data_IF_205989524519
#
_entry.id   IF_205989524519
#
_cell.length_a   1.000
_cell.length_b   1.000
_cell.length_c   1.000
_cell.angle_alpha   90.00
_cell.angle_beta   90.00
_cell.angle_gamma   90.00
#
_symmetry.space_group_name_H-M   'P 1'
#
loop_
_entity.id
_entity.type
_entity.pdbx_description
1 polymer ?
#
# COMPACT_ATOMS: atom_id res chain seq x y z
N UNK A 1 -34.19 -9.69 -6.44
CA UNK A 1 -32.95 -9.04 -7.17
C UNK A 1 -32.27 -7.95 -5.47
N UNK A 2 -33.34 -7.69 -4.59
CA UNK A 2 -32.92 -7.17 -3.97
C UNK A 2 -33.62 -7.61 -2.23
N UNK A 3 -33.22 -9.11 -2.08
CA UNK A 3 -33.27 -9.73 -1.09
C UNK A 3 -31.91 -9.04 -0.58
N UNK A 4 -31.06 -8.55 -0.81
CA UNK A 4 -29.73 -8.56 -0.51
C UNK A 4 -29.76 -6.83 0.52
N UNK A 5 -30.62 -6.13 -0.02
CA UNK A 5 -31.05 -4.73 0.88
C UNK A 5 -32.23 -5.17 1.84
N UNK A 6 -32.81 -6.51 1.99
CA UNK A 6 -33.56 -6.58 3.17
C UNK A 6 -34.62 -6.64 2.90
N UNK A 7 -34.92 -6.43 1.24
CA UNK A 7 -36.76 -6.92 0.86
C UNK A 7 -37.15 -8.32 0.87
N UNK A 8 -38.21 -8.53 1.76
CA UNK A 8 -38.82 -10.25 0.50
C UNK A 8 -39.16 -9.85 -0.73
N UNK A 9 -39.03 -11.39 -1.53
CA UNK A 9 -39.85 -11.73 -2.91
C UNK A 9 -41.25 -10.62 -2.76
N UNK A 10 -42.05 -11.10 -1.54
CA UNK A 10 -43.43 -10.34 -1.35
C UNK A 10 -43.26 -8.83 -1.58
N UNK A 11 -42.35 -8.11 -0.60
CA UNK A 11 -42.01 -6.58 -0.68
C UNK A 11 -41.74 -6.50 -2.33
N UNK A 12 -40.73 -7.26 -2.79
CA UNK A 12 -40.58 -6.45 -4.56
C UNK A 12 -41.69 -6.35 -5.24
N UNK A 13 -42.77 -7.86 -5.29
CA UNK A 13 -43.60 -7.35 -5.77
C UNK A 13 -44.94 -6.71 -5.71
N UNK A 14 -44.86 -5.89 -4.07
CA UNK A 14 -45.86 -4.80 -4.20
C UNK A 14 -45.25 -3.79 -4.46
N UNK A 15 -44.01 -3.60 -4.41
CA UNK A 15 -43.31 -2.26 -5.11
C UNK A 15 -43.51 -2.21 -6.29
N UNK A 16 -43.60 -2.84 -7.24
CA UNK A 16 -43.23 -3.21 -8.59
C UNK A 16 -44.74 -2.91 -8.78
N UNK A 17 -45.96 -2.82 -8.55
CA UNK A 17 -46.97 -3.29 -8.75
C UNK A 17 -47.62 -1.55 -8.17
N UNK A 18 -46.39 -0.84 -6.99
CA UNK A 18 -47.08 0.24 -6.94
C UNK A 18 -46.56 1.52 -7.58
N UNK A 19 -45.24 0.82 -8.29
CA UNK A 19 -44.51 1.50 -9.10
C UNK A 19 -45.34 2.06 -10.59
N UNK A 20 -45.95 0.82 -10.81
CA UNK A 20 -47.26 0.81 -11.95
C UNK A 20 -48.13 1.38 -11.73
N UNK A 21 -48.77 1.37 -10.80
CA UNK A 21 -49.97 2.16 -10.43
C UNK A 21 -49.72 3.67 -9.86
N UNK A 22 -48.61 4.26 -10.02
CA UNK A 22 -48.78 5.51 -9.23
C UNK A 22 -48.92 5.62 -7.36
N UNK A 23 -50.50 5.67 -7.73
CA UNK A 23 -50.79 5.65 -6.60
C UNK A 23 -51.65 4.37 -6.41
N UNK A 24 -52.21 3.26 -5.31
CA UNK A 24 -52.90 2.22 -4.77
C UNK A 24 -53.22 2.18 -3.42
N UNK A 25 -54.50 1.39 -3.37
CA UNK A 25 -54.89 1.21 -1.85
C UNK A 25 -54.39 -0.19 -1.46
N UNK A 26 -54.37 -0.37 -0.42
CA UNK A 26 -53.82 -2.31 -0.07
C UNK A 26 -54.62 -3.14 -0.75
N UNK A 27 -55.91 -2.61 -0.81
CA UNK A 27 -56.80 -3.57 -1.49
C UNK A 27 -55.94 -3.89 -2.93
N UNK A 28 -56.16 -2.66 -3.68
CA UNK A 28 -56.09 -2.90 -5.33
C UNK A 28 -54.33 -3.23 -4.99
N UNK A 29 -53.56 -3.69 -4.15
CA UNK A 29 -51.85 -3.80 -4.24
C UNK A 29 -52.22 -5.37 -3.98
N UNK A 30 -53.49 -5.81 -3.18
CA UNK A 30 -53.53 -7.15 -2.70
C UNK A 30 -54.01 -8.14 -3.66
N UNK A 31 -55.06 -7.42 -4.82
CA UNK A 31 -55.57 -7.75 -6.13
C UNK A 31 -54.06 -8.27 -7.38
N UNK A 32 -53.68 -7.38 -7.32
CA UNK A 32 -52.42 -7.52 -7.86
C UNK A 32 -51.48 -8.66 -8.11
N UNK A 33 -50.95 -8.07 -6.86
CA UNK A 33 -49.91 -9.15 -6.37
C UNK A 33 -50.16 -10.71 -6.14
N UNK A 34 -51.72 -10.98 -6.39
CA UNK A 34 -52.59 -12.25 -6.05
C UNK A 34 -52.11 -12.59 -3.96
N UNK A 35 -51.81 -11.28 -3.48
CA UNK A 35 -51.69 -11.88 -1.81
C UNK A 35 -52.67 -11.08 -1.06
N UNK A 36 -52.60 -11.93 0.27
CA UNK A 36 -53.86 -11.85 1.16
C UNK A 36 -53.22 -10.50 1.97
N UNK A 37 -54.82 -9.80 1.98
CA UNK A 37 -54.96 -8.53 2.50
C UNK A 37 -53.65 -7.98 3.76
N UNK A 38 -53.61 -9.19 4.97
CA UNK A 38 -52.90 -9.29 6.03
C UNK A 38 -51.48 -9.02 5.58
N UNK A 39 -50.95 -9.85 4.25
CA UNK A 39 -49.64 -10.12 4.18
C UNK A 39 -49.29 -8.84 3.21
N UNK A 40 -50.17 -8.18 2.62
CA UNK A 40 -50.01 -7.05 1.40
C UNK A 40 -49.57 -6.02 2.67
N UNK A 41 -50.22 -5.49 3.56
CA UNK A 41 -50.49 -4.49 4.56
C UNK A 41 -49.13 -4.70 5.70
N UNK A 42 -48.41 -5.68 5.86
CA UNK A 42 -47.18 -5.57 5.90
C UNK A 42 -46.03 -5.26 5.09
N UNK A 43 -46.38 -5.50 3.93
CA UNK A 43 -45.26 -5.99 2.98
C UNK A 43 -45.50 -4.24 3.01
N UNK A 44 -46.55 -3.45 2.11
CA UNK A 44 -46.49 -1.85 2.46
C UNK A 44 -46.21 -1.46 3.94
N UNK A 45 -46.10 -1.43 4.49
CA UNK A 45 -45.57 -1.37 6.06
C UNK A 45 -44.14 -1.61 6.06
N UNK A 46 -43.25 -2.43 5.32
CA UNK A 46 -42.38 -2.39 5.14
C UNK A 46 -41.76 -1.40 4.07
N UNK A 47 -42.23 -1.29 2.91
CA UNK A 47 -41.56 -0.65 2.26
C UNK A 47 -41.67 1.24 2.59
N UNK A 48 -43.09 1.52 3.39
CA UNK A 48 -42.87 2.89 4.26
C UNK A 48 -41.54 2.94 5.36
N UNK A 49 -41.22 1.82 5.65
CA UNK A 49 -40.33 2.01 6.83
C UNK A 49 -38.85 1.76 6.03
N UNK A 50 -38.84 1.72 5.23
CA UNK A 50 -37.22 1.54 3.96
C UNK A 50 -37.70 3.01 3.28
N UNK A 51 -38.63 3.47 3.67
CA UNK A 51 -38.43 5.04 1.97
C UNK A 51 -39.23 4.66 0.75
N UNK A 52 -39.37 3.36 0.73
CA UNK A 52 -39.72 3.13 -0.45
C UNK A 52 -41.04 3.29 -1.02
N UNK A 53 -42.09 3.73 -0.39
CA UNK A 53 -43.25 4.32 -0.67
C UNK A 53 -43.86 5.12 0.53
N UNK A 54 -44.97 6.03 0.06
CA UNK A 54 -45.25 7.28 0.96
C UNK A 54 -46.58 7.21 1.21
N UNK A 55 -47.09 7.12 2.29
CA UNK A 55 -48.41 7.06 2.67
C UNK A 55 -48.98 8.31 2.59
N UNK A 56 -50.35 8.67 1.31
CA UNK A 56 -51.26 9.80 1.70
C UNK A 56 -51.94 9.94 2.91
N UNK A 57 -52.36 11.04 3.12
CA UNK A 57 -53.29 11.59 4.54
C UNK A 57 -54.48 11.52 3.97
N UNK A 58 -54.85 11.69 2.51
CA UNK A 58 -56.33 11.60 1.78
C UNK A 58 -57.30 10.00 2.07
N UNK A 59 -58.47 10.47 2.46
CA UNK A 59 -59.47 9.39 2.42
C UNK A 59 -60.16 8.67 0.57
N UNK A 60 -59.97 7.69 0.43
CA UNK A 60 -59.02 6.01 1.19
C UNK A 60 -57.37 6.64 0.85
N UNK A 61 -57.22 5.62 1.67
CA UNK A 61 -55.81 6.00 2.09
C UNK A 61 -55.00 5.04 1.33
N UNK A 62 -53.94 6.18 0.38
CA UNK A 62 -53.28 5.31 -0.85
C UNK A 62 -51.94 5.17 -0.59
N UNK A 63 -51.09 4.62 -1.29
CA UNK A 63 -49.62 4.53 -1.52
C UNK A 63 -49.12 4.80 -2.50
N UNK A 64 -47.96 5.58 -2.37
CA UNK A 64 -47.20 5.68 -3.75
C UNK A 64 -45.65 5.39 -3.62
N UNK A 65 -45.24 4.93 -4.52
CA UNK A 65 -43.97 4.38 -4.74
C UNK A 65 -43.37 5.64 -4.73
N UNK A 66 -42.06 5.78 -4.33
CA UNK A 66 -41.26 6.76 -3.69
C UNK A 66 -39.83 6.16 -5.36
N UNK A 67 -39.37 7.03 -6.13
CA UNK A 67 -38.63 6.78 -7.12
C UNK A 67 -37.31 5.58 -6.70
N UNK A 68 -37.27 4.64 -7.71
CA UNK A 68 -36.34 3.50 -7.53
C UNK A 68 -35.11 3.70 -7.12
N UNK A 69 -34.62 4.71 -7.74
CA UNK A 69 -33.37 5.39 -8.09
C UNK A 69 -32.81 6.19 -6.75
N UNK A 70 -33.68 7.07 -6.19
CA UNK A 70 -33.67 7.88 -4.83
C UNK A 70 -33.60 7.00 -4.11
N UNK A 71 -34.89 6.28 -3.57
CA UNK A 71 -34.95 5.15 -2.72
C UNK A 71 -34.02 4.21 -2.38
N UNK A 72 -33.62 3.31 -3.55
CA UNK A 72 -32.46 3.13 -3.35
C UNK A 72 -31.40 3.32 -2.97
N UNK A 73 -30.78 4.14 -3.67
CA UNK A 73 -29.86 4.99 -2.81
C UNK A 73 -29.53 5.20 -1.61
N UNK A 74 -30.68 5.45 -1.61
CA UNK A 74 -30.92 6.22 0.34
C UNK A 74 -30.92 4.61 1.09
N UNK A 75 -31.22 3.54 0.87
CA UNK A 75 -31.17 2.69 1.16
C UNK A 75 -29.57 1.54 1.38
N UNK A 76 -28.99 1.91 0.12
CA UNK A 76 -27.94 1.70 0.36
C UNK A 76 -26.92 2.43 0.63
N UNK A 77 -26.64 4.00 1.21
CA UNK A 77 -25.93 4.64 1.88
C UNK A 77 -26.25 4.07 3.26
N UNK A 78 -27.50 3.95 3.89
CA UNK A 78 -27.87 4.24 4.93
C UNK A 78 -27.25 2.75 5.69
N UNK A 79 -27.56 1.62 4.31
CA UNK A 79 -26.37 -0.13 4.53
C UNK A 79 -24.99 0.35 4.71
N UNK A 80 -24.36 1.29 4.01
CA UNK A 80 -22.80 1.60 3.63
C UNK A 80 -22.65 2.01 5.46
N UNK A 81 -23.37 3.27 5.51
CA UNK A 81 -23.34 3.70 7.31
C UNK A 81 -22.99 2.75 8.21
N UNK A 82 -24.15 1.41 7.89
CA UNK A 82 -24.46 0.59 9.33
C UNK A 82 -22.75 0.01 9.26
N UNK A 83 -22.98 -0.88 7.58
CA UNK A 83 -21.30 -1.59 7.49
C UNK A 83 -19.67 -0.51 8.10
N UNK A 84 -20.01 0.68 8.11
CA UNK A 84 -18.84 1.39 8.48
C UNK A 84 -18.95 1.45 9.81
N UNK A 85 -20.60 1.67 10.78
CA UNK A 85 -20.39 1.85 12.24
C UNK A 85 -20.02 0.53 12.97
N UNK A 86 -20.19 -0.78 11.96
CA UNK A 86 -20.03 -1.91 12.71
C UNK A 86 -17.87 -2.34 12.41
N UNK A 87 -17.71 -1.41 11.35
CA UNK A 87 -16.08 -1.77 11.23
C UNK A 87 -15.47 -0.79 12.16
N UNK A 88 -16.19 0.57 12.63
CA UNK A 88 -15.77 1.33 13.61
C UNK A 88 -15.42 0.62 14.88
N UNK A 89 -17.00 -0.40 15.01
CA UNK A 89 -17.29 -0.49 16.67
C UNK A 89 -16.09 -1.96 16.61
N UNK A 90 -15.63 -2.76 15.38
CA UNK A 90 -14.79 -3.42 15.71
C UNK A 90 -13.32 -3.26 15.78
N UNK A 91 -13.06 -2.28 14.69
CA UNK A 91 -11.56 -1.29 15.77
C UNK A 91 -11.80 -0.68 17.08
N UNK A 92 -12.62 -0.43 17.68
CA UNK A 92 -12.48 -0.36 18.96
C UNK A 92 -12.52 -1.45 19.96
N UNK A 93 -13.35 -2.47 19.28
CA UNK A 93 -12.97 -3.69 20.55
C UNK A 93 -11.90 -4.28 19.95
N UNK A 94 -11.37 -4.26 18.84
CA UNK A 94 -10.02 -4.38 19.08
C UNK A 94 -8.76 -3.24 19.73
N UNK A 95 -9.01 -2.30 19.64
CA UNK A 95 -8.40 -1.87 20.83
C UNK A 95 -8.38 -1.94 21.94
N UNK A 96 -9.79 -2.36 22.49
CA UNK A 96 -9.84 -2.75 23.98
C UNK A 96 -9.36 -4.09 24.37
N UNK A 97 -9.31 -4.73 23.22
CA UNK A 97 -9.17 -6.62 23.37
C UNK A 97 -7.28 -6.21 23.76
N UNK A 98 -6.81 -4.98 22.71
CA UNK A 98 -5.13 -5.21 22.78
C UNK A 98 -4.85 -4.48 24.06
N UNK A 99 -5.64 -3.73 24.50
CA UNK A 99 -5.11 -3.06 25.69
C UNK A 99 -5.52 -3.85 27.30
N UNK A 100 -6.60 -4.83 26.80
CA UNK A 100 -6.56 -6.09 27.76
C UNK A 100 -5.31 -7.13 27.92
N UNK A 101 -4.63 -7.62 26.90
CA UNK A 101 -3.63 -8.23 26.46
C UNK A 101 -2.54 -7.55 26.31
N UNK A 102 -2.32 -6.77 26.81
CA UNK A 102 -1.10 -5.85 27.00
C UNK A 102 -0.28 -6.65 27.64
N UNK A 103 -0.43 -7.36 28.53
CA UNK A 103 0.62 -7.98 29.08
C UNK A 103 0.50 -10.02 29.22
N UNK A 104 -0.56 -10.32 29.07
CA UNK A 104 -1.22 -11.29 28.99
C UNK A 104 -0.75 -12.99 28.17
N UNK A 105 0.08 -12.74 27.34
CA UNK A 105 0.20 -13.93 26.47
C UNK A 105 1.89 -13.31 25.64
N UNK A 106 3.14 -13.19 25.99
CA UNK A 106 4.18 -13.03 24.89
C UNK A 106 4.04 -13.88 23.65
N UNK A 107 3.36 -15.01 23.58
CA UNK A 107 3.59 -15.51 22.13
C UNK A 107 2.53 -14.90 21.20
N UNK A 108 1.92 -14.03 21.76
CA UNK A 108 0.87 -13.17 20.68
C UNK A 108 1.45 -12.13 20.27
N UNK A 109 2.42 -11.78 20.44
CA UNK A 109 3.08 -10.13 20.15
C UNK A 109 3.97 -11.09 19.03
N UNK A 110 4.69 -11.95 18.88
CA UNK A 110 5.25 -12.38 17.59
C UNK A 110 4.87 -13.87 17.57
N UNK A 111 3.86 -13.34 15.77
CA UNK A 111 3.65 -14.52 15.38
C UNK A 111 4.32 -15.46 14.87
N UNK A 112 4.57 -16.47 14.12
CA UNK A 112 5.16 -17.42 13.34
C UNK A 112 4.50 -17.54 12.24
N UNK A 113 4.92 -16.96 10.90
CA UNK A 113 3.80 -17.79 9.69
C UNK A 113 4.82 -18.66 9.23
N UNK A 114 4.16 -19.62 8.93
CA UNK A 114 5.15 -20.94 7.87
C UNK A 114 4.25 -21.17 6.49
N UNK A 115 5.27 -21.59 5.77
CA UNK A 115 4.84 -21.89 4.43
C UNK A 115 5.36 -20.59 3.39
N UNK A 116 5.95 -20.36 1.96
CA UNK A 116 5.73 -19.71 1.20
C UNK A 116 4.59 -18.55 1.11
N UNK A 117 3.91 -19.67 0.36
CA UNK A 117 1.92 -19.23 -0.01
C UNK A 117 1.41 -17.95 1.21
N UNK A 118 1.70 -18.71 2.11
CA UNK A 118 1.59 -17.67 3.95
C UNK A 118 1.89 -16.85 4.11
N UNK A 119 3.53 -16.67 3.94
CA UNK A 119 4.55 -15.63 3.74
C UNK A 119 3.55 -14.73 2.90
N UNK A 120 3.48 -14.90 1.47
CA UNK A 120 3.19 -14.19 0.99
C UNK A 120 2.06 -13.79 0.58
N UNK A 121 0.88 -14.34 0.88
CA UNK A 121 -0.21 -13.75 1.79
C UNK A 121 -0.09 -12.61 2.44
N UNK A 122 0.26 -13.12 4.02
CA UNK A 122 0.48 -12.16 4.87
C UNK A 122 1.20 -10.71 4.91
N UNK A 123 2.12 -10.88 3.38
CA UNK A 123 2.87 -9.74 3.08
C UNK A 123 1.98 -8.53 1.85
N UNK A 124 1.34 -9.30 1.24
CA UNK A 124 0.11 -8.65 0.58
C UNK A 124 -0.46 -8.04 1.55
N UNK A 125 -1.31 -8.97 2.11
CA UNK A 125 -2.13 -8.27 3.23
C UNK A 125 -1.75 -6.99 3.79
N UNK A 126 -0.59 -7.16 4.44
CA UNK A 126 0.40 -6.08 5.44
C UNK A 126 0.38 -5.04 4.28
N UNK A 127 0.68 -4.82 2.86
CA UNK A 127 0.84 -3.61 2.30
C UNK A 127 -0.28 -3.12 2.06
N UNK A 128 -1.53 -3.81 1.37
CA UNK A 128 -2.65 -3.68 1.01
C UNK A 128 -3.91 -2.88 2.36
N UNK A 129 -3.22 -3.65 3.54
CA UNK A 129 -4.00 -2.76 5.16
C UNK A 129 -3.23 -1.45 5.24
N UNK A 130 -2.39 -1.38 5.02
CA UNK A 130 -1.37 0.19 4.90
C UNK A 130 -2.27 1.70 4.70
N UNK A 131 -2.05 2.46 5.60
CA UNK A 131 -2.67 3.35 5.66
C UNK A 131 -1.91 4.81 5.62
N UNK A 132 -0.93 4.78 6.54
CA UNK A 132 0.06 6.05 6.34
C UNK A 132 1.59 5.74 5.78
N UNK A 133 1.96 5.31 6.37
CA UNK A 133 3.47 4.79 6.17
C UNK A 133 4.32 3.23 6.05
N UNK A 134 4.77 2.57 4.75
CA UNK A 134 5.60 1.55 4.85
C UNK A 134 7.17 1.74 4.81
N UNK A 135 7.58 1.84 5.72
CA UNK A 135 9.27 1.06 6.54
C UNK A 135 9.33 0.15 5.81
N UNK A 136 10.94 0.39 4.77
CA UNK A 136 11.71 -1.30 4.72
C UNK A 136 13.19 -1.20 4.61
N UNK A 137 13.62 -2.29 5.65
CA UNK A 137 15.26 -2.82 5.24
C UNK A 137 15.23 -3.90 3.74
N UNK A 138 15.31 -3.26 2.68
CA UNK A 138 15.42 -4.48 1.48
C UNK A 138 17.07 -5.09 1.07
N UNK A 139 17.00 -6.19 1.52
CA UNK A 139 18.32 -6.95 1.27
C UNK A 139 17.56 -8.18 1.31
N UNK A 140 18.63 -9.11 0.07
CA UNK A 140 18.40 -10.23 -0.03
C UNK A 140 18.79 -11.51 0.82
N UNK A 141 18.60 -12.40 0.77
CA UNK A 141 17.53 -13.80 -0.40
C UNK A 141 16.39 -12.79 -0.35
N UNK A 142 15.83 -12.90 -1.69
CA UNK A 142 14.72 -12.45 -1.97
C UNK A 142 13.35 -14.08 -2.21
N UNK A 143 12.08 -13.51 -2.00
CA UNK A 143 11.40 -15.19 -1.92
C UNK A 143 11.23 -15.56 -3.51
N UNK A 144 11.12 -14.73 -4.25
CA UNK A 144 11.21 -14.74 -5.47
C UNK A 144 12.65 -14.35 -6.37
N UNK A 145 13.20 -14.72 -7.46
CA UNK A 145 14.32 -14.30 -8.37
C UNK A 145 14.04 -12.95 -8.88
N UNK A 146 12.21 -12.99 -9.69
CA UNK A 146 12.20 -11.83 -10.19
C UNK A 146 11.51 -10.65 -9.16
N UNK A 147 11.43 -10.42 -7.94
CA UNK A 147 11.07 -9.31 -7.28
C UNK A 147 11.89 -8.40 -7.67
N UNK A 148 12.99 -8.09 -8.00
CA UNK A 148 13.73 -6.92 -9.11
C UNK A 148 13.56 -6.21 -10.58
N UNK A 149 13.17 -7.38 -11.44
CA UNK A 149 12.59 -7.51 -12.66
C UNK A 149 11.50 -6.48 -12.97
N UNK A 150 10.15 -6.59 -12.78
CA UNK A 150 8.62 -5.90 -12.40
C UNK A 150 8.56 -5.49 -10.88
N UNK A 151 8.12 -3.68 -11.42
CA UNK A 151 8.05 -3.03 -10.29
C UNK A 151 6.48 -3.66 -9.11
N UNK A 152 7.00 -3.63 -8.00
CA UNK A 152 5.44 -4.25 -7.39
C UNK A 152 4.53 -3.34 -7.48
N UNK A 153 3.55 -4.18 -8.37
CA UNK A 153 2.29 -3.47 -8.21
C UNK A 153 1.52 -2.95 -7.14
N UNK A 154 1.30 -3.13 -5.91
CA UNK A 154 0.85 -2.85 -4.67
C UNK A 154 1.87 -1.57 -4.35
N UNK A 155 2.73 -1.42 -3.84
CA UNK A 155 3.77 -0.14 -3.78
C UNK A 155 3.46 0.86 -4.50
N UNK A 156 3.09 0.36 -5.97
CA UNK A 156 3.20 1.58 -6.69
C UNK A 156 1.49 2.47 -6.80
N UNK A 157 0.46 1.13 -6.41
CA UNK A 157 -0.92 1.81 -5.92
C UNK A 157 -1.15 2.56 -4.62
N UNK A 158 0.03 2.08 -3.61
CA UNK A 158 0.17 2.91 -2.19
C UNK A 158 0.62 3.99 -2.33
N UNK A 159 1.69 4.13 -3.09
CA UNK A 159 2.35 5.81 -3.61
C UNK A 159 1.19 6.43 -4.56
N UNK A 160 0.41 5.89 -5.43
CA UNK A 160 -0.29 6.62 -5.46
C UNK A 160 -1.80 7.62 -4.79
N UNK A 161 -2.04 6.19 -3.95
CA UNK A 161 -2.84 7.03 -2.60
C UNK A 161 -2.24 8.01 -1.46
N UNK A 162 -0.81 8.04 -1.81
CA UNK A 162 -0.40 9.00 -0.83
C UNK A 162 0.31 8.48 0.35
N UNK A 163 0.85 7.24 0.43
CA UNK A 163 0.98 6.17 1.03
C UNK A 163 2.53 6.46 1.24
N UNK A 164 3.58 7.13 2.68
CA UNK A 164 4.76 7.24 2.58
C UNK A 164 5.44 5.61 2.32
N UNK A 165 6.33 5.54 1.43
CA UNK A 165 7.16 4.67 1.08
C UNK A 165 8.65 5.24 1.75
N UNK A 166 9.17 4.16 2.71
CA UNK A 166 10.38 4.87 2.49
C UNK A 166 11.52 3.11 2.82
N UNK A 167 12.28 3.51 1.92
CA UNK A 167 12.87 1.56 1.80
C UNK A 167 14.43 2.05 1.96
N UNK A 168 15.25 1.01 2.82
CA UNK A 168 16.52 1.25 2.96
C UNK A 168 17.12 0.72 2.28
N UNK A 169 17.78 0.10 0.94
CA UNK A 169 18.13 -1.07 0.11
C UNK A 169 19.77 -1.33 1.09
N UNK A 170 19.89 -2.56 1.12
CA UNK A 170 21.42 -3.18 1.37
C UNK A 170 22.30 -2.40 0.32
N UNK A 171 23.86 -2.30 0.15
CA UNK A 171 24.57 -2.25 -0.88
C UNK A 171 24.75 -3.33 -1.44
N UNK A 172 24.35 -4.45 -0.73
CA UNK A 172 24.54 -6.34 -2.04
C UNK A 172 23.35 -5.94 -3.40
N UNK A 173 22.43 -4.96 -3.27
CA UNK A 173 21.32 -5.16 -3.98
C UNK A 173 21.94 -4.27 -5.05
N UNK A 174 22.92 -3.67 -5.36
CA UNK A 174 23.41 -2.96 -6.29
C UNK A 174 24.35 -4.45 -7.16
N UNK A 175 24.16 -4.96 -6.50
CA UNK A 175 24.82 -5.89 -7.90
C UNK A 175 23.87 -7.40 -8.19
N UNK A 176 22.48 -7.17 -8.01
CA UNK A 176 21.45 -7.41 -8.35
C UNK A 176 21.10 -6.76 -10.08
N UNK A 177 20.52 -7.63 -10.93
CA UNK A 177 20.35 -7.54 -12.62
C UNK A 177 19.02 -6.51 -12.23
N UNK A 178 18.89 -5.71 -12.89
CA UNK A 178 17.20 -5.07 -12.96
C UNK A 178 16.84 -3.97 -12.07
N UNK A 179 17.67 -4.10 -10.67
CA UNK A 179 17.43 -3.54 -9.32
C UNK A 179 17.47 -1.79 -9.68
N UNK A 180 18.47 -1.19 -10.41
CA UNK A 180 18.15 0.05 -10.55
C UNK A 180 17.29 0.63 -11.21
N UNK A 181 16.91 -0.21 -12.00
CA UNK A 181 15.63 0.21 -13.37
C UNK A 181 14.63 0.46 -12.35
N UNK A 182 13.95 -0.81 -11.78
CA UNK A 182 12.78 -1.16 -10.55
C UNK A 182 13.07 0.38 -9.55
N UNK A 183 14.07 0.22 -8.65
CA UNK A 183 14.12 1.28 -7.88
C UNK A 183 14.05 3.03 -8.43
N UNK A 184 14.47 3.06 -9.78
CA UNK A 184 14.42 4.16 -10.48
C UNK A 184 12.45 4.24 -10.47
N UNK A 185 11.94 3.17 -10.92
CA UNK A 185 10.19 3.77 -10.81
C UNK A 185 9.40 3.83 -9.57
N UNK A 186 10.13 3.58 -8.27
CA UNK A 186 9.73 3.11 -6.95
C UNK A 186 9.52 4.93 -6.65
N UNK A 187 11.01 5.55 -6.91
CA UNK A 187 11.23 6.92 -6.71
C UNK A 187 10.33 7.81 -7.17
N UNK A 188 10.55 7.40 -8.73
CA UNK A 188 9.42 8.55 -9.82
C UNK A 188 8.08 8.20 -9.41
N UNK A 189 7.41 7.90 -7.86
CA UNK A 189 6.27 7.26 -7.85
C UNK A 189 6.20 8.20 -6.23
N UNK A 190 7.71 8.47 -5.83
CA UNK A 190 7.39 9.06 -4.53
C UNK A 190 7.64 8.19 -3.71
N UNK A 191 8.28 7.15 -4.08
CA UNK A 191 9.21 6.49 -2.91
C UNK A 191 10.59 7.47 -2.50
N UNK A 192 10.94 7.12 -1.14
CA UNK A 192 11.64 7.83 -0.92
C UNK A 192 12.81 5.67 -0.61
N UNK A 193 14.10 6.09 -1.56
CA UNK A 193 15.27 5.07 -1.12
C UNK A 193 16.39 5.48 -0.29
N UNK A 194 16.77 4.80 0.44
CA UNK A 194 18.42 5.52 0.22
C UNK A 194 18.91 3.71 0.20
N UNK A 195 20.64 3.77 0.60
CA UNK A 195 20.97 2.89 0.58
C UNK A 195 22.05 3.03 1.56
N UNK A 196 22.19 1.57 2.27
CA UNK A 196 23.34 1.64 3.35
C UNK A 196 24.29 0.42 3.21
N UNK A 197 25.72 0.20 3.46
CA UNK A 197 26.60 -0.39 3.23
C UNK A 197 26.21 -2.46 3.73
N UNK A 198 25.18 -2.23 5.14
CA UNK A 198 25.00 -3.16 6.23
C UNK A 198 24.08 -3.09 6.82
N UNK A 199 22.53 -3.85 6.11
CA UNK A 199 21.61 -3.86 6.80
C UNK A 199 21.60 -5.31 7.59
N UNK A 200 21.07 -5.28 9.45
CA UNK A 200 21.04 -6.08 10.06
C UNK A 200 20.17 -7.28 9.68
N UNK A 201 19.06 -6.86 9.04
CA UNK A 201 18.27 -7.95 8.31
C UNK A 201 17.49 -7.53 7.28
N UNK A 202 16.20 -8.50 6.75
CA UNK A 202 15.10 -7.72 5.86
C UNK A 202 14.42 -7.54 6.63
N UNK A 203 13.58 -6.15 6.46
CA UNK A 203 12.37 -5.69 7.59
C UNK A 203 11.30 -5.22 6.55
N UNK A 204 10.36 -4.94 7.02
CA UNK A 204 9.29 -4.35 6.60
C UNK A 204 8.08 -4.08 7.45
N UNK A 205 7.60 -2.52 7.63
CA UNK A 205 6.92 -2.38 8.74
C UNK A 205 5.82 -1.04 8.04
N UNK A 206 4.46 -2.06 8.18
CA UNK A 206 3.49 -1.23 7.84
C UNK A 206 2.83 -0.27 9.05
N UNK A 207 2.82 0.97 8.55
CA UNK A 207 2.32 1.97 9.87
C UNK A 207 3.20 2.02 10.99
N UNK A 208 2.34 1.96 12.35
CA UNK A 208 3.55 1.67 13.73
C UNK A 208 2.32 0.24 14.41
N UNK A 209 2.18 -0.20 13.70
CA UNK A 209 1.17 -1.61 14.02
C UNK A 209 1.38 -2.76 13.38
N UNK A 210 3.03 -3.09 12.44
CA UNK A 210 2.70 -4.71 11.98
C UNK A 210 4.21 -4.32 11.52
N UNK A 211 4.74 -5.48 11.51
CA UNK A 211 6.56 -5.54 11.32
C UNK A 211 6.41 -6.97 10.74
N UNK A 212 6.96 -7.52 9.55
CA UNK A 212 7.35 -8.59 8.91
C UNK A 212 8.93 -8.92 9.03
N UNK A 213 9.14 -9.91 9.65
CA UNK A 213 10.82 -9.87 9.40
C UNK A 213 10.95 -11.78 9.02
N UNK A 214 11.26 -12.27 7.66
CA UNK A 214 12.02 -13.09 6.92
C UNK A 214 12.71 -14.50 7.73
N UNK A 215 12.46 -15.35 8.25
CA UNK A 215 12.91 -16.41 9.21
C UNK A 215 13.84 -16.78 8.03
N UNK A 216 15.35 -16.56 8.01
CA UNK A 216 16.00 -17.53 7.04
C UNK A 216 16.44 -18.07 7.85
N UNK A 217 16.94 -19.74 7.72
CA UNK A 217 17.76 -20.87 8.04
C UNK A 217 19.18 -20.69 7.35
N UNK A 218 20.10 -20.86 8.09
CA UNK A 218 21.53 -21.39 7.29
C UNK A 218 21.69 -22.57 6.16
N UNK A 219 21.62 -22.20 4.90
CA UNK A 219 21.26 -22.87 3.74
C UNK A 219 19.83 -22.47 3.09
N UNK A 220 19.22 -21.68 3.78
CA UNK A 220 17.67 -21.36 3.18
C UNK A 220 18.04 -20.54 1.81
N UNK A 221 17.63 -20.83 0.44
CA UNK A 221 17.45 -19.93 -0.48
C UNK A 221 16.39 -18.88 -0.89
N UNK A 222 15.22 -19.72 0.06
CA UNK A 222 14.20 -18.66 0.20
C UNK A 222 13.37 -18.35 0.62
N UNK A 223 12.59 -17.69 1.36
CA UNK A 223 11.85 -17.26 2.63
C UNK A 223 10.56 -18.23 2.81
N UNK A 224 10.99 -19.35 3.70
CA UNK A 224 9.92 -20.40 3.86
C UNK A 224 8.95 -19.61 5.30
N UNK A 225 9.58 -18.84 6.30
CA UNK A 225 8.61 -18.67 7.36
C UNK A 225 8.56 -17.30 7.78
N UNK A 226 7.97 -16.33 8.31
CA UNK A 226 8.61 -15.16 8.93
C UNK A 226 7.82 -14.82 10.13
N UNK A 227 8.05 -14.02 10.77
CA UNK A 227 7.86 -13.50 12.02
C UNK A 227 6.96 -11.80 11.92
N UNK A 228 5.87 -12.16 12.41
CA UNK A 228 4.93 -11.04 12.61
C UNK A 228 4.71 -10.58 14.03
N UNK A 229 5.46 -9.02 14.07
CA UNK A 229 5.53 -8.47 15.14
C UNK A 229 4.65 -7.65 15.43
N UNK A 230 3.35 -7.69 15.99
CA UNK A 230 2.07 -6.75 16.57
C UNK A 230 2.97 -5.56 17.66
N UNK A 231 1.50 -4.66 18.09
CA UNK A 231 2.11 -3.41 18.53
C UNK A 231 2.52 -4.29 20.05
N UNK A 232 4.13 -3.40 20.04
CA UNK A 232 4.50 -3.72 21.79
C UNK A 232 6.19 -2.98 21.13
N UNK A 233 6.30 -2.87 22.60
CA UNK A 233 8.14 -2.99 22.66
C UNK A 233 9.04 -2.91 21.69
N UNK A 234 8.40 -4.05 21.53
CA UNK A 234 9.71 -4.85 20.07
C UNK A 234 9.25 -4.60 18.74
N UNK A 235 7.93 -4.05 18.29
CA UNK A 235 7.91 -3.10 17.13
C UNK A 235 8.48 -1.94 17.51
N UNK A 236 8.34 -0.73 18.82
CA UNK A 236 9.15 0.20 18.84
C UNK A 236 10.30 0.17 18.90
N UNK A 237 10.90 -0.73 18.94
CA UNK A 237 12.51 -0.91 19.05
C UNK A 237 12.98 -1.30 18.01
N UNK A 238 11.91 -1.98 16.45
CA UNK A 238 12.52 -2.02 15.39
C UNK A 238 12.13 -0.41 14.47
N UNK A 239 10.92 -0.37 15.13
CA UNK A 239 11.04 1.58 14.48
C UNK A 239 12.16 2.33 14.57
N UNK A 240 12.34 1.91 15.94
CA UNK A 240 13.90 2.95 16.36
C UNK A 240 14.71 2.69 15.15
N UNK A 241 14.91 1.44 15.53
CA UNK A 241 15.88 1.23 14.57
C UNK A 241 16.14 1.38 13.22
N UNK A 242 15.09 1.53 12.73
CA UNK A 242 14.25 2.07 11.09
C UNK A 242 15.10 3.30 11.22
N UNK A 243 14.12 4.31 11.98
CA UNK A 243 14.64 5.62 11.99
C UNK A 243 16.17 5.93 12.18
N UNK A 244 16.73 5.16 12.86
CA UNK A 244 18.18 5.33 13.14
C UNK A 244 19.34 5.00 12.07
N UNK A 245 18.92 4.00 11.36
CA UNK A 245 19.17 3.86 10.00
C UNK A 245 19.03 4.59 9.27
N UNK A 246 17.55 5.13 9.06
CA UNK A 246 17.66 6.01 7.83
C UNK A 246 18.21 7.33 8.12
N UNK A 247 18.46 8.04 8.82
CA UNK A 247 19.13 8.87 8.99
C UNK A 247 20.62 8.72 8.57
N UNK A 248 21.61 7.84 8.95
CA UNK A 248 22.69 7.19 8.47
C UNK A 248 22.95 6.94 7.00
N UNK A 249 21.72 6.67 6.14
CA UNK A 249 21.85 6.00 5.42
C UNK A 249 21.96 7.30 3.97
N UNK A 250 22.64 6.89 2.82
CA UNK A 250 22.54 7.87 1.54
C UNK A 250 21.12 7.59 0.54
N UNK A 251 20.71 9.10 0.40
CA UNK A 251 19.60 9.24 -0.20
C UNK A 251 19.89 8.35 -1.73
N UNK A 252 18.85 7.86 -1.98
CA UNK A 252 19.01 8.03 -3.55
C UNK A 252 18.33 9.55 -4.54
N UNK A 253 19.21 10.12 -5.12
CA UNK A 253 18.90 10.86 -5.77
C UNK A 253 17.98 10.51 -7.88
N UNK A 254 17.60 10.72 -8.44
CA UNK A 254 17.23 10.10 -9.99
C UNK A 254 17.36 11.76 -10.14
N UNK A 255 18.21 11.94 -11.19
CA UNK A 255 18.00 13.90 -11.88
C UNK A 255 16.80 13.93 -12.35
N UNK A 256 16.50 14.94 -12.05
CA UNK A 256 15.19 16.00 -12.08
C UNK A 256 14.75 15.85 -13.58
N UNK A 257 14.13 14.62 -14.90
CA UNK A 257 13.78 14.98 -16.49
C UNK A 257 12.85 16.45 -16.31
N UNK A 258 13.61 17.70 -15.71
CA UNK A 258 12.30 19.01 -16.10
C UNK A 258 12.98 20.46 -16.52
N UNK A 259 12.80 19.91 -18.09
CA UNK A 259 13.72 21.70 -18.54
C UNK A 259 14.12 21.49 -19.85
N UNK A 260 13.39 21.60 -20.96
CA UNK A 260 14.09 22.09 -22.02
C UNK A 260 15.09 21.34 -23.21
N UNK A 261 14.59 20.84 -24.14
CA UNK A 261 15.23 20.24 -25.50
C UNK A 261 15.88 21.80 -25.51
N UNK A 262 16.93 22.27 -25.31
CA UNK A 262 17.32 23.20 -25.78
C UNK A 262 19.61 23.59 -26.03
N UNK A 263 19.57 22.88 -26.88
CA UNK A 263 21.05 23.05 -26.80
C UNK A 263 21.59 24.48 -26.42
N UNK A 264 22.36 24.03 -25.18
CA UNK A 264 23.17 25.45 -24.31
C UNK A 264 24.10 24.77 -23.76
N UNK A 265 25.30 25.19 -23.42
CA UNK A 265 26.39 24.33 -22.89
C UNK A 265 25.82 23.98 -21.35
N UNK A 266 26.62 22.97 -21.64
CA UNK A 266 26.70 22.27 -19.58
C UNK A 266 27.50 22.84 -19.07
N UNK A 267 27.13 23.44 -18.03
CA UNK A 267 28.37 23.63 -17.09
C UNK A 267 28.44 22.93 -16.30
N UNK A 268 30.00 23.49 -15.90
CA UNK A 268 31.34 22.79 -15.83
C UNK A 268 31.24 21.39 -14.57
N UNK A 269 29.92 21.99 -13.71
CA UNK A 269 29.61 21.76 -12.60
C UNK A 269 28.19 20.61 -12.07
N UNK A 270 27.72 20.65 -13.45
CA UNK A 270 26.51 19.45 -13.58
C UNK A 270 27.01 17.77 -14.03
N UNK A 271 26.37 17.23 -13.20
CA UNK A 271 26.46 15.90 -13.21
C UNK A 271 25.41 15.39 -14.04
N UNK A 272 25.96 14.02 -15.34
CA UNK A 272 24.74 13.96 -15.56
C UNK A 272 24.29 12.64 -14.87
N UNK A 273 23.27 12.39 -16.06
CA UNK A 273 22.31 11.73 -14.62
C UNK A 273 22.92 10.05 -14.86
N UNK A 274 23.97 9.42 -15.79
CA UNK A 274 25.14 8.33 -15.52
C UNK A 274 25.78 8.63 -14.33
N UNK A 275 25.99 10.15 -14.54
CA UNK A 275 27.29 10.36 -13.78
C UNK A 275 27.23 10.35 -11.90
N UNK A 276 25.73 10.96 -11.95
CA UNK A 276 24.60 11.06 -10.35
C UNK A 276 24.41 9.46 -9.86
N UNK A 277 23.74 8.36 -10.92
CA UNK A 277 23.75 7.33 -10.63
C UNK A 277 24.78 6.42 -10.14
N UNK A 278 26.42 6.90 -10.51
CA UNK A 278 27.28 6.45 -10.14
C UNK A 278 27.87 6.88 -9.04
N UNK A 279 27.89 7.94 -8.72
CA UNK A 279 28.23 8.60 -7.27
C UNK A 279 27.38 8.07 -6.15
N UNK A 280 26.01 8.06 -6.40
CA UNK A 280 25.21 7.11 -5.30
C UNK A 280 25.73 5.57 -5.04
N UNK A 281 25.87 5.21 -6.19
CA UNK A 281 26.58 3.67 -6.16
C UNK A 281 27.92 3.34 -5.35
N UNK A 282 28.72 4.48 -5.67
CA UNK A 282 29.66 4.71 -4.88
C UNK A 282 30.07 4.83 -3.29
N UNK A 283 29.13 6.24 -3.48
CA UNK A 283 28.21 6.33 -1.60
C UNK A 283 28.20 5.45 -0.64
N UNK A 284 27.16 4.54 -1.47
CA UNK A 284 26.87 3.02 -0.87
C UNK A 284 27.44 2.15 -0.66
N UNK A 285 29.00 1.81 -1.51
CA UNK A 285 29.92 1.43 -1.10
C UNK A 285 30.12 0.64 -2.00
N UNK A 286 29.23 0.50 -2.94
CA UNK A 286 29.63 -0.14 -4.57
C UNK A 286 30.76 -0.53 -5.19
N UNK A 287 31.37 -1.82 -5.25
CA UNK A 287 32.67 -2.03 -6.34
C UNK A 287 32.67 -1.69 -7.06
N UNK A 288 33.00 -1.55 -8.54
CA UNK A 288 33.90 -0.99 -9.71
C UNK A 288 32.59 -2.56 -10.27
N UNK A 289 33.03 -3.97 -9.98
CA UNK A 289 32.02 -4.91 -10.75
C UNK A 289 30.68 -4.69 -9.86
N UNK A 290 30.20 -4.45 -9.26
CA UNK A 290 28.32 -4.25 -8.81
C UNK A 290 27.66 -2.76 -9.38
N UNK A 291 28.91 -1.88 -9.24
CA UNK A 291 28.09 -0.71 -10.42
C UNK A 291 27.75 -0.91 -11.87
N UNK A 292 29.33 -1.75 -12.45
CA UNK A 292 29.02 -1.69 -13.75
C UNK A 292 27.78 -2.61 -14.02
N UNK A 293 27.87 -3.91 -13.35
CA UNK A 293 26.07 -4.68 -13.51
C UNK A 293 24.87 -3.57 -13.66
N UNK A 294 25.01 -2.83 -12.65
CA UNK A 294 23.99 -2.14 -12.26
C UNK A 294 23.40 -0.98 -13.69
N UNK A 295 24.65 -0.43 -13.97
CA UNK A 295 24.73 0.42 -15.49
C UNK A 295 25.12 0.29 -16.20
N UNK A 296 25.36 -1.48 -16.40
CA UNK A 296 25.17 -1.94 -17.81
C UNK A 296 26.32 -1.99 -18.57
N UNK A 297 27.37 -1.76 -17.26
CA UNK A 297 28.89 -1.15 -17.82
C UNK A 297 30.00 -1.49 -17.47
N UNK A 298 31.34 -2.40 -18.56
CA UNK A 298 32.00 -2.99 -17.58
C UNK A 298 32.87 -2.08 -16.74
N UNK A 299 33.69 -2.99 -15.77
CA UNK A 299 34.60 -2.54 -14.87
C UNK A 299 35.50 -1.44 -14.73
N UNK A 300 35.85 -1.49 -16.59
CA UNK A 300 37.19 -0.62 -17.04
C UNK A 300 36.05 0.23 -17.31
N UNK A 301 35.14 0.39 -18.24
CA UNK A 301 34.22 1.56 -18.30
C UNK A 301 33.68 2.79 -16.68
N UNK A 302 33.59 2.13 -15.90
CA UNK A 302 33.42 2.35 -14.09
C UNK A 302 34.09 2.99 -13.89
N UNK A 303 35.66 2.29 -13.87
CA UNK A 303 36.86 3.02 -13.54
C UNK A 303 37.14 4.15 -14.53
N UNK A 304 37.10 4.38 -15.48
CA UNK A 304 37.54 5.13 -16.62
C UNK A 304 36.28 6.93 -16.21
N UNK A 305 34.74 6.16 -15.72
CA UNK A 305 34.14 7.25 -15.42
C UNK A 305 34.54 7.74 -13.97
N UNK A 306 34.96 6.88 -13.14
CA UNK A 306 35.40 7.67 -11.78
C UNK A 306 36.79 8.45 -11.68
N UNK A 307 37.68 7.84 -12.45
CA UNK A 307 38.90 8.26 -12.64
C UNK A 307 38.06 10.13 -13.36
N UNK A 308 37.57 9.95 -14.25
CA UNK A 308 37.25 11.36 -14.77
C UNK A 308 35.99 12.24 -13.96
N UNK A 309 35.70 11.77 -12.75
CA UNK A 309 34.83 12.50 -12.30
C UNK A 309 36.13 12.79 -10.82
N UNK A 310 37.03 11.86 -10.63
CA UNK A 310 38.42 12.28 -9.23
C UNK A 310 38.93 13.32 -9.83
N UNK A 311 39.28 14.13 -11.23
CA UNK A 311 40.11 14.64 -11.93
C UNK A 311 38.76 15.82 -12.23
N UNK A 312 37.78 15.87 -12.45
CA UNK A 312 37.04 16.79 -12.60
C UNK A 312 36.49 17.61 -11.22
N UNK A 313 36.79 16.89 -9.80
CA UNK A 313 36.35 17.21 -8.50
C UNK A 313 37.57 17.60 -7.67
N UNK A 314 39.00 17.55 -8.25
CA UNK A 314 39.71 16.99 -7.24
C UNK A 314 39.59 16.32 -6.34
N UNK A 315 38.96 15.29 -6.62
CA UNK A 315 38.99 14.57 -5.36
C UNK A 315 40.45 13.58 -5.64
N UNK A 316 41.13 12.91 -4.67
CA UNK A 316 42.18 11.68 -4.50
C UNK A 316 41.61 10.16 -4.03
N UNK A 317 40.65 9.93 -3.57
CA UNK A 317 39.99 8.87 -3.70
C UNK A 317 38.56 8.75 -3.54
N UNK A 318 37.68 7.79 -3.79
CA UNK A 318 36.60 7.38 -4.46
C UNK A 318 35.82 8.06 -3.24
N UNK A 319 36.27 7.70 -2.25
CA UNK A 319 35.45 8.66 -0.72
C UNK A 319 34.84 9.27 -0.91
N UNK A 320 36.49 10.53 -1.07
CA UNK A 320 36.46 12.14 -1.15
C UNK A 320 35.65 12.50 -2.25
N UNK A 321 35.31 11.75 -3.38
CA UNK A 321 34.19 12.03 -4.18
C UNK A 321 32.48 11.68 -4.16
N UNK A 322 32.83 10.93 -3.13
CA UNK A 322 31.17 10.22 -2.72
C UNK A 322 30.80 11.48 -1.38
N UNK A 323 31.67 12.09 -1.00
CA UNK A 323 31.71 13.33 0.07
C UNK A 323 31.33 14.08 -0.36
N UNK A 324 32.00 14.98 -1.68
CA UNK A 324 32.20 16.01 -2.08
C UNK A 324 30.77 16.00 -2.97
N UNK A 325 29.91 15.25 -3.03
CA UNK A 325 28.76 14.50 -4.25
C UNK A 325 27.85 15.22 -3.09
N UNK A 326 27.63 14.47 -1.72
CA UNK A 326 26.77 14.89 -0.60
C UNK A 326 26.80 15.78 0.00
N UNK A 327 28.50 16.67 0.39
CA UNK A 327 28.39 18.13 0.38
C UNK A 327 28.05 19.09 -0.59
N UNK A 328 27.82 19.13 -1.48
CA UNK A 328 27.17 19.56 -2.98
C UNK A 328 25.92 19.42 -3.08
N UNK A 329 25.22 18.41 -2.60
CA UNK A 329 23.82 17.94 -2.49
C UNK A 329 23.23 17.18 -4.02
N UNK A 330 24.93 16.57 -4.64
CA UNK A 330 24.08 15.86 -5.70
C UNK A 330 23.55 14.34 -5.78
N UNK A 331 23.66 14.11 -4.25
CA UNK A 331 23.22 13.23 -3.60
C UNK A 331 22.70 13.24 -2.35
#
# INVERSE_FOLDING_TARGET
MLESIGLSRQDESVYEALVRRVHATVAELAHDCRLPTPATRRSVRSLVSLGLAVRSTGRPVTYAAVSPDSALEAVLRDRERALNDVRSHVSGLMELYRAGTRFVNPGELVEVVSGRDDVNRRWAQLQQSTRTQVRGFDRPPYASHEEHTEPNPIELELLKRGVAYRVIYDSTVLALPGWLADVTVGVRHGEQARVAADLPMKLAISDDRLAIIPLLRPGDHAVTASYLIHPSPLLDALIALFEALWERSVQVRLPSNGGSAGRLEQAPDELTAEEAKLLTLLAAGATDKSAGRALGWSERTVQRHVTRLMQRFGAQTRFQIAMEATRRGWI
#
